data_IF_646752897632
#
_entry.id   IF_646752897632
#
_cell.length_a   1.000
_cell.length_b   1.000
_cell.length_c   1.000
_cell.angle_alpha   90.00
_cell.angle_beta   90.00
_cell.angle_gamma   90.00
#
_symmetry.space_group_name_H-M   'P 1'
#
loop_
_entity.id
_entity.type
_entity.pdbx_description
1 polymer ?
#
# COMPACT_ATOMS: atom_id res chain seq x y z
N UNK A 1 -15.88 6.80 5.96
CA UNK A 1 -15.27 5.71 6.94
C UNK A 1 -14.39 5.40 6.19
N UNK A 2 -12.88 5.54 7.52
CA UNK A 2 -11.78 5.66 7.62
C UNK A 2 -11.23 4.63 7.97
N UNK A 3 -10.54 3.27 7.44
CA UNK A 3 -10.07 2.09 7.90
C UNK A 3 -8.91 2.10 8.35
N UNK A 4 -7.60 2.15 9.63
CA UNK A 4 -6.40 1.82 9.44
C UNK A 4 -5.84 0.41 8.90
N UNK A 5 -5.44 0.25 7.97
CA UNK A 5 -5.26 -1.47 7.68
C UNK A 5 -3.64 -1.00 7.57
N UNK A 6 -2.99 -2.29 8.45
CA UNK A 6 -1.54 -3.19 8.95
C UNK A 6 -1.13 -3.42 7.48
N UNK A 7 -0.02 -2.95 7.01
CA UNK A 7 0.70 -3.02 5.68
C UNK A 7 1.87 -4.15 6.02
N UNK A 8 2.19 -4.54 7.45
CA UNK A 8 3.44 -5.06 8.00
C UNK A 8 4.41 -4.16 8.07
N UNK A 9 4.57 -3.01 8.28
CA UNK A 9 5.46 -1.98 8.98
C UNK A 9 4.31 -0.72 9.37
N UNK A 10 3.46 -0.57 8.73
CA UNK A 10 2.53 0.65 10.00
C UNK A 10 1.17 0.39 8.92
N UNK A 11 0.40 1.22 10.28
CA UNK A 11 -1.12 1.06 9.51
C UNK A 11 -1.38 2.28 8.94
N UNK A 12 -1.76 2.45 7.65
CA UNK A 12 -1.90 3.02 6.48
C UNK A 12 -3.65 3.33 6.84
N UNK A 13 -4.21 4.64 6.50
CA UNK A 13 -5.71 5.18 6.55
C UNK A 13 -6.58 5.00 4.93
N UNK A 14 -7.17 3.98 5.16
CA UNK A 14 -7.76 3.70 4.01
C UNK A 14 -9.15 4.35 3.94
N UNK A 15 -9.62 5.86 3.10
CA UNK A 15 -10.95 5.80 3.24
C UNK A 15 -11.55 4.85 2.17
N UNK A 16 -12.87 4.25 3.06
CA UNK A 16 -13.75 3.43 1.85
C UNK A 16 -14.72 3.73 0.85
N UNK A 17 -14.97 3.58 -0.30
CA UNK A 17 -15.83 4.02 -1.10
C UNK A 17 -16.52 2.92 -1.58
N UNK A 18 -17.68 3.02 -2.39
CA UNK A 18 -18.82 1.94 -2.21
C UNK A 18 -18.34 0.53 -3.33
N UNK A 19 -17.24 1.23 -4.47
CA UNK A 19 -16.63 0.55 -5.49
C UNK A 19 -15.67 -0.85 -4.91
N UNK A 20 -14.97 -0.57 -3.51
CA UNK A 20 -14.43 -1.45 -2.97
C UNK A 20 -15.50 -2.57 -1.97
N UNK A 21 -16.88 -2.19 -2.18
CA UNK A 21 -17.60 -3.76 -2.06
C UNK A 21 -16.92 -5.05 -2.83
N UNK A 22 -16.64 -6.00 -1.39
CA UNK A 22 -16.49 -7.47 -2.34
C UNK A 22 -15.03 -7.46 -2.43
N UNK A 23 -13.55 -6.52 -2.48
CA UNK A 23 -12.36 -6.54 -2.35
C UNK A 23 -12.36 -6.74 -0.98
N UNK A 24 -10.69 -7.36 -0.64
CA UNK A 24 -10.26 -7.71 0.76
C UNK A 24 -9.51 -5.98 1.36
N UNK A 25 -9.79 -5.32 2.56
CA UNK A 25 -8.97 -4.54 2.72
C UNK A 25 -6.99 -4.86 2.30
N UNK A 26 -6.96 -5.83 2.57
CA UNK A 26 -5.05 -6.11 1.91
C UNK A 26 -5.04 -5.46 0.65
N UNK A 27 -5.38 -5.22 -0.26
CA UNK A 27 -5.89 -4.81 -1.72
C UNK A 27 -5.30 -3.78 -1.79
N UNK A 28 -5.75 -2.92 -0.50
CA UNK A 28 -5.87 -1.48 -0.64
C UNK A 28 -4.55 -0.79 0.11
N UNK A 29 -3.57 -1.69 0.68
CA UNK A 29 -2.47 -1.48 1.87
C UNK A 29 -1.46 -2.40 1.26
N UNK A 30 -0.46 -1.55 0.20
CA UNK A 30 1.04 -2.28 -0.18
C UNK A 30 1.49 -2.59 0.96
N UNK A 31 2.02 -3.99 0.77
CA UNK A 31 3.08 -4.82 1.37
C UNK A 31 4.70 -4.54 1.10
N UNK A 32 4.74 -3.98 0.12
CA UNK A 32 6.32 -4.09 -0.43
C UNK A 32 5.97 -2.55 -1.71
N UNK A 33 7.34 -1.98 -1.18
CA UNK A 33 7.73 -0.88 -1.83
C UNK A 33 9.01 -1.58 -3.37
N UNK A 34 8.51 -1.66 -4.72
CA UNK A 34 8.89 -2.41 -5.75
C UNK A 34 9.87 -1.08 -6.24
N UNK A 35 10.96 -1.38 -6.15
CA UNK A 35 11.52 0.14 -6.92
C UNK A 35 12.27 -0.31 -8.41
N UNK A 36 11.35 -1.10 -9.00
CA UNK A 36 11.65 -1.58 -10.35
C UNK A 36 12.76 -3.05 -10.68
N UNK A 37 12.89 -3.05 -12.07
CA UNK A 37 13.45 -4.15 -12.22
C UNK A 37 15.04 -3.43 -12.54
N UNK A 38 16.19 -3.96 -12.12
CA UNK A 38 17.36 -3.28 -12.66
C UNK A 38 17.97 -2.08 -11.66
N UNK A 39 17.46 -2.01 -10.43
CA UNK A 39 17.89 -1.02 -9.29
C UNK A 39 19.06 -0.90 -9.23
N UNK A 40 19.73 0.29 -10.72
CA UNK A 40 21.40 0.79 -10.05
C UNK A 40 21.18 1.72 -9.46
N UNK A 41 21.80 1.45 -8.31
CA UNK A 41 21.89 2.35 -7.26
C UNK A 41 22.92 3.50 -7.56
N UNK A 42 22.59 4.43 -8.21
CA UNK A 42 23.44 5.80 -8.53
C UNK A 42 22.18 6.78 -8.43
N UNK A 43 21.70 6.99 -7.36
CA UNK A 43 21.09 8.63 -7.14
C UNK A 43 20.52 8.02 -5.66
N UNK A 44 20.82 8.87 -4.47
CA UNK A 44 20.77 10.27 -4.22
C UNK A 44 21.40 10.64 -3.01
N UNK A 45 21.74 11.41 -2.80
CA UNK A 45 23.17 11.83 -1.74
C UNK A 45 21.77 12.41 -0.61
#
# INVERSE_FOLDING_TARGET
MTIAVHNGRQHVPVHITEDMVGHKLGEFALTRTYKGHGADKKAKR
#
